data_IF_136534590662
#
_entry.id   IF_136534590662
#
_cell.length_a   1.000
_cell.length_b   1.000
_cell.length_c   1.000
_cell.angle_alpha   90.00
_cell.angle_beta   90.00
_cell.angle_gamma   90.00
#
_symmetry.space_group_name_H-M   'P 1'
#
loop_
_entity.id
_entity.type
_entity.pdbx_description
1 polymer ?
#
# COMPACT_ATOMS: atom_id res chain seq x y z
N UNK A 1 41.04 -14.38 8.57
CA UNK A 1 40.34 -15.13 8.68
C UNK A 1 39.33 -14.40 8.88
N UNK A 2 37.96 -15.25 8.34
CA UNK A 2 36.75 -15.02 8.03
C UNK A 2 35.81 -14.44 9.31
N UNK A 3 35.49 -12.73 9.03
CA UNK A 3 34.90 -12.18 10.01
C UNK A 3 33.19 -12.57 9.92
N UNK A 4 32.98 -13.12 11.26
CA UNK A 4 31.90 -13.95 11.71
C UNK A 4 31.08 -12.78 11.10
N UNK A 5 29.27 -13.31 10.54
CA UNK A 5 28.22 -12.90 9.83
C UNK A 5 27.60 -12.71 11.14
N UNK A 6 27.09 -11.44 11.20
CA UNK A 6 25.77 -11.19 12.14
C UNK A 6 24.84 -11.27 11.47
N UNK A 7 23.80 -11.53 12.51
CA UNK A 7 22.28 -11.64 11.96
C UNK A 7 21.14 -10.66 13.13
N UNK A 8 20.59 -10.52 12.68
CA UNK A 8 19.65 -9.66 13.31
C UNK A 8 18.83 -10.11 14.52
N UNK A 9 19.33 -9.48 15.80
CA UNK A 9 18.73 -10.11 16.80
C UNK A 9 17.74 -9.13 18.33
N UNK A 10 17.29 -9.94 19.02
CA UNK A 10 16.37 -9.41 19.87
C UNK A 10 16.74 -7.60 20.26
N UNK A 11 18.16 -7.57 20.52
CA UNK A 11 18.61 -6.23 20.94
C UNK A 11 19.07 -5.19 19.73
N UNK A 12 19.21 -5.80 18.84
CA UNK A 12 18.95 -5.22 17.64
C UNK A 12 17.85 -4.26 17.15
N UNK A 13 16.09 -5.59 17.63
CA UNK A 13 15.24 -5.36 17.21
C UNK A 13 14.52 -3.96 18.54
N UNK A 14 15.23 -4.48 19.74
CA UNK A 14 14.97 -3.09 21.02
C UNK A 14 15.14 -1.60 20.61
N UNK A 15 16.73 -1.76 20.07
CA UNK A 15 16.94 -0.66 19.39
C UNK A 15 16.41 0.31 17.98
N UNK A 16 16.00 -0.70 17.61
CA UNK A 16 15.49 -0.14 16.09
C UNK A 16 14.38 -0.69 15.66
N UNK A 17 13.11 -0.54 16.48
CA UNK A 17 11.53 -1.08 16.57
C UNK A 17 11.07 -1.51 14.93
N UNK A 18 11.60 -0.25 14.00
CA UNK A 18 11.34 0.06 13.12
C UNK A 18 12.14 -0.81 11.61
N UNK A 19 13.33 -1.48 12.23
CA UNK A 19 13.72 -2.58 10.98
C UNK A 19 12.94 -3.84 11.77
N UNK A 20 12.67 -4.73 10.37
CA UNK A 20 12.47 -5.97 10.54
C UNK A 20 13.16 -6.58 9.54
N UNK A 21 13.26 -8.11 10.62
CA UNK A 21 13.97 -9.45 9.79
C UNK A 21 13.12 -9.74 8.86
N UNK A 22 13.56 -10.31 7.79
CA UNK A 22 12.90 -10.60 6.31
C UNK A 22 13.10 -12.14 6.07
N UNK A 23 13.63 -12.73 4.60
CA UNK A 23 13.87 -14.29 4.63
C UNK A 23 14.98 -14.76 5.07
N UNK A 24 15.79 -13.89 5.59
CA UNK A 24 17.21 -14.54 6.54
C UNK A 24 17.11 -13.95 7.33
N UNK A 25 18.02 -14.45 8.53
CA UNK A 25 18.15 -14.12 9.79
C UNK A 25 19.75 -12.38 9.86
N UNK A 26 20.43 -12.21 8.54
CA UNK A 26 20.69 -10.82 8.16
C UNK A 26 19.98 -9.93 7.57
N UNK A 27 19.45 -10.53 6.50
CA UNK A 27 18.53 -9.46 6.18
C UNK A 27 17.28 -8.73 6.59
N UNK A 28 17.07 -7.44 6.46
CA UNK A 28 15.94 -6.84 7.14
C UNK A 28 15.39 -5.54 6.10
N UNK A 29 14.62 -4.90 6.73
CA UNK A 29 13.60 -4.27 5.99
C UNK A 29 13.49 -2.75 7.04
N UNK A 30 13.40 -2.14 6.68
CA UNK A 30 13.31 -0.30 7.21
C UNK A 30 11.68 0.00 6.61
N UNK A 31 10.82 -0.04 7.84
CA UNK A 31 9.61 -0.02 7.48
C UNK A 31 9.70 1.69 7.15
N UNK A 32 10.18 2.44 7.78
CA UNK A 32 10.16 4.07 7.56
C UNK A 32 10.02 4.35 5.81
N UNK A 33 11.16 3.82 5.30
CA UNK A 33 11.96 3.89 4.13
C UNK A 33 11.64 2.88 3.03
N UNK A 34 11.01 1.74 3.70
CA UNK A 34 10.93 0.17 2.51
C UNK A 34 11.95 -0.20 2.01
N UNK A 35 12.76 0.28 2.33
CA UNK A 35 14.29 -0.91 1.86
C UNK A 35 14.69 -1.74 2.83
N UNK A 36 15.22 -2.52 1.72
CA UNK A 36 15.89 -3.58 2.36
C UNK A 36 17.51 -4.03 2.17
N UNK A 37 17.65 -4.18 2.89
CA UNK A 37 19.47 -4.34 3.13
C UNK A 37 19.73 -5.66 3.91
N UNK A 38 20.91 -5.58 3.93
CA UNK A 38 21.86 -7.35 5.00
C UNK A 38 22.74 -6.07 6.23
N UNK A 39 22.22 -7.18 7.01
CA UNK A 39 23.33 -6.35 8.49
C UNK A 39 24.14 -7.11 8.59
N UNK A 40 24.53 -8.17 7.70
CA UNK A 40 25.43 -9.41 7.59
C UNK A 40 26.87 -8.87 8.03
N UNK A 41 27.91 -7.93 7.58
CA UNK A 41 28.91 -7.50 7.63
C UNK A 41 29.39 -5.92 9.01
N UNK A 42 28.06 -5.89 9.52
CA UNK A 42 28.41 -4.90 10.54
C UNK A 42 27.38 -4.75 11.52
N UNK A 43 26.54 -5.72 11.19
CA UNK A 43 25.20 -5.64 12.60
C UNK A 43 24.64 -4.13 12.76
N UNK A 44 24.59 -3.24 13.41
CA UNK A 44 24.04 -1.90 13.97
C UNK A 44 25.10 -0.86 13.35
N UNK A 45 26.26 -0.89 12.70
CA UNK A 45 26.99 0.09 12.20
C UNK A 45 25.99 -0.35 10.83
N UNK A 46 25.48 -0.87 9.90
CA UNK A 46 24.80 -1.15 8.46
C UNK A 46 24.05 -0.12 9.23
N UNK A 47 22.95 -0.50 10.09
CA UNK A 47 21.50 0.08 10.71
C UNK A 47 22.45 1.37 10.58
N UNK A 48 23.23 2.35 11.58
CA UNK A 48 23.32 3.63 11.80
C UNK A 48 24.09 3.67 10.16
N UNK A 49 24.49 3.64 9.14
CA UNK A 49 25.20 3.87 7.86
C UNK A 49 23.84 3.90 7.12
N UNK A 50 22.74 3.38 7.08
CA UNK A 50 21.04 3.56 6.33
C UNK A 50 20.91 4.14 6.65
N UNK A 51 20.71 4.60 8.42
CA UNK A 51 19.71 6.16 8.49
C UNK A 51 20.64 7.47 7.77
N UNK A 52 21.98 7.46 8.32
CA UNK A 52 22.62 8.58 7.67
C UNK A 52 22.26 8.83 6.21
N UNK A 53 22.14 7.79 5.15
CA UNK A 53 22.39 7.88 3.87
C UNK A 53 21.24 8.62 3.34
N UNK A 54 22.07 9.24 2.29
CA UNK A 54 20.51 10.17 1.51
C UNK A 54 19.33 9.59 1.20
N UNK A 55 19.21 8.17 0.76
CA UNK A 55 18.23 7.69 0.25
C UNK A 55 17.24 7.57 1.37
N UNK A 56 17.58 7.22 2.64
CA UNK A 56 16.68 6.68 3.99
C UNK A 56 16.16 8.27 4.57
N UNK A 57 16.84 9.65 4.43
CA UNK A 57 16.58 10.93 4.90
C UNK A 57 15.60 11.45 3.75
N UNK A 58 15.76 11.12 2.38
CA UNK A 58 14.38 11.71 1.34
C UNK A 58 13.33 10.45 1.36
N UNK A 59 13.34 9.27 1.86
CA UNK A 59 12.38 8.54 2.32
C UNK A 59 11.49 8.83 3.42
N UNK A 60 12.12 9.45 4.12
CA UNK A 60 11.75 9.77 5.85
C UNK A 60 10.94 11.17 5.22
N UNK A 61 11.44 12.05 4.73
CA UNK A 61 10.96 13.85 4.59
C UNK A 61 9.59 13.30 2.95
N UNK A 62 9.62 12.25 2.46
CA UNK A 62 8.77 12.31 1.64
C UNK A 62 7.29 11.14 2.45
N UNK A 63 8.03 11.03 3.54
CA UNK A 63 7.00 10.28 4.61
C UNK A 63 6.08 11.17 5.34
N UNK A 64 6.94 11.95 6.09
CA UNK A 64 6.51 13.46 7.05
C UNK A 64 6.00 14.31 6.02
N UNK A 65 5.94 14.66 4.58
CA UNK A 65 5.22 15.07 3.53
C UNK A 65 4.18 14.72 2.78
N UNK A 66 3.76 13.42 2.90
CA UNK A 66 2.32 12.94 2.81
C UNK A 66 1.32 13.13 3.87
N UNK A 67 0.46 13.67 2.78
CA UNK A 67 -0.65 13.80 3.16
C UNK A 67 -1.43 12.20 3.81
N UNK A 68 -2.37 12.37 4.59
CA UNK A 68 -3.07 11.18 5.52
C UNK A 68 -4.08 10.67 4.17
N UNK A 69 -3.76 9.18 3.89
CA UNK A 69 -4.82 8.89 2.49
C UNK A 69 -6.64 8.89 3.04
N UNK A 70 -6.81 8.96 4.11
CA UNK A 70 -8.14 9.78 4.67
C UNK A 70 -8.52 10.83 4.10
N UNK A 71 -7.92 11.62 3.71
CA UNK A 71 -7.79 12.62 3.07
C UNK A 71 -8.82 13.14 1.44
N UNK A 72 -7.97 11.80 0.96
CA UNK A 72 -9.10 11.71 -0.54
C UNK A 72 -10.93 10.98 -0.51
N UNK A 73 -10.65 10.86 1.07
CA UNK A 73 -12.39 10.20 1.06
C UNK A 73 -12.95 11.60 1.59
N UNK A 74 -14.00 11.76 1.25
CA UNK A 74 -15.51 12.68 1.93
C UNK A 74 -15.72 12.00 3.12
N UNK A 75 -15.22 12.11 4.62
CA UNK A 75 -15.55 12.09 6.06
C UNK A 75 -16.77 12.93 6.39
N UNK A 76 -18.12 12.19 6.46
CA UNK A 76 -19.27 12.57 6.82
C UNK A 76 -20.53 11.22 7.40
N UNK A 77 -20.64 11.94 9.03
CA UNK A 77 -21.71 11.13 9.61
C UNK A 77 -22.59 11.20 9.08
N UNK A 78 -23.17 11.99 7.75
CA UNK A 78 -24.78 11.91 7.40
C UNK A 78 -24.11 12.18 6.20
N UNK A 79 -24.12 10.92 5.11
CA UNK A 79 -24.01 11.02 3.34
C UNK A 79 -24.95 12.19 2.92
N UNK A 80 -24.93 12.73 1.91
CA UNK A 80 -25.97 12.90 1.31
C UNK A 80 -26.48 11.80 0.24
N UNK A 81 -27.99 11.85 -0.66
CA UNK A 81 -27.85 11.10 -1.22
C UNK A 81 -26.84 11.02 -2.82
N UNK A 82 -26.51 12.81 -3.04
CA UNK A 82 -25.92 12.85 -3.84
C UNK A 82 -24.07 12.40 -3.32
N UNK A 83 -23.87 12.42 -2.19
CA UNK A 83 -22.44 12.10 -1.95
C UNK A 83 -22.31 10.23 -2.15
N UNK A 84 -23.55 9.78 -1.90
CA UNK A 84 -23.72 8.12 -1.80
C UNK A 84 -23.02 7.81 -3.53
N UNK A 85 -24.11 8.97 -4.35
CA UNK A 85 -23.95 8.36 -5.71
C UNK A 85 -22.64 8.70 -6.37
N UNK A 86 -22.08 9.64 -5.99
CA UNK A 86 -20.08 10.15 -6.23
C UNK A 86 -19.53 8.84 -5.67
N UNK A 87 -19.63 8.56 -4.71
CA UNK A 87 -18.85 7.32 -4.10
C UNK A 87 -18.94 6.00 -5.16
N UNK A 88 -20.46 5.41 -5.27
CA UNK A 88 -20.88 4.58 -6.10
C UNK A 88 -20.29 4.53 -7.23
N UNK A 89 -20.34 5.93 -7.60
CA UNK A 89 -19.29 6.30 -8.98
C UNK A 89 -17.82 6.04 -8.70
N UNK A 90 -17.30 6.57 -8.04
CA UNK A 90 -16.03 6.04 -7.81
C UNK A 90 -15.26 4.95 -7.51
N UNK A 91 -16.69 3.72 -6.64
CA UNK A 91 -16.24 2.99 -7.14
C UNK A 91 -16.69 1.83 -8.74
N UNK A 92 -17.34 2.30 -8.89
CA UNK A 92 -17.73 1.64 -10.24
C UNK A 92 -16.28 2.05 -11.44
N UNK A 93 -15.87 2.72 -11.30
CA UNK A 93 -15.00 3.55 -11.96
C UNK A 93 -13.39 2.48 -11.09
N UNK A 94 -13.24 2.48 -9.96
CA UNK A 94 -12.55 1.43 -9.40
C UNK A 94 -12.68 0.05 -9.99
N UNK A 95 -13.52 -0.35 -9.40
CA UNK A 95 -14.09 -1.50 -10.27
C UNK A 95 -13.98 -1.76 -12.34
N UNK A 96 -14.25 -1.32 -12.93
CA UNK A 96 -13.61 -0.96 -13.90
C UNK A 96 -12.20 -0.85 -14.56
N UNK A 97 -11.65 -0.08 -13.73
CA UNK A 97 -10.06 0.20 -13.64
C UNK A 97 -9.25 -1.46 -13.76
N UNK A 98 -9.87 -1.85 -12.97
CA UNK A 98 -9.13 -3.48 -12.56
C UNK A 98 -10.04 -4.23 -13.57
N UNK A 99 -11.13 -4.41 -13.96
CA UNK A 99 -11.66 -5.22 -15.07
C UNK A 99 -11.14 -5.51 -16.50
N UNK A 100 -10.39 -3.83 -16.96
CA UNK A 100 -9.61 -3.98 -18.38
C UNK A 100 -8.11 -3.96 -17.69
N UNK A 101 -7.69 -4.26 -16.59
CA UNK A 101 -6.43 -4.88 -16.71
C UNK A 101 -5.57 -3.16 -16.79
N UNK A 102 -6.40 -1.75 -16.43
CA UNK A 102 -5.78 -0.38 -16.81
C UNK A 102 -4.80 -0.19 -15.22
N UNK A 103 -3.88 0.19 -15.68
CA UNK A 103 -2.76 0.99 -14.42
C UNK A 103 -4.04 1.86 -13.40
N UNK A 104 -3.86 1.95 -12.19
CA UNK A 104 -4.26 3.20 -11.27
C UNK A 104 -3.86 4.52 -11.68
N UNK A 105 -2.50 4.41 -12.38
CA UNK A 105 -1.27 5.73 -13.21
C UNK A 105 -2.22 6.65 -14.07
N UNK A 106 -3.55 5.63 -14.94
CA UNK A 106 -4.31 6.36 -15.85
C UNK A 106 -5.61 7.11 -15.11
N UNK A 107 -5.85 6.82 -14.31
CA UNK A 107 -6.76 7.81 -13.26
C UNK A 107 -6.61 9.05 -12.95
N UNK A 108 -5.08 9.30 -12.88
CA UNK A 108 -4.78 10.45 -12.51
C UNK A 108 -5.39 11.67 -13.46
N UNK A 109 -4.92 11.42 -14.58
CA UNK A 109 -5.64 12.07 -16.15
C UNK A 109 -7.25 11.91 -16.37
N UNK A 110 -7.63 10.81 -15.96
CA UNK A 110 -9.04 10.49 -15.78
C UNK A 110 -9.70 11.02 -15.41
N UNK A 111 -9.44 11.38 -13.75
CA UNK A 111 -10.03 12.01 -12.55
C UNK A 111 -10.73 13.24 -13.24
N UNK A 112 -9.39 14.06 -14.28
CA UNK A 112 -9.37 15.66 -13.74
C UNK A 112 -10.40 15.76 -15.03
N UNK A 113 -10.13 14.94 -16.14
CA UNK A 113 -11.53 15.35 -17.44
C UNK A 113 -12.64 14.65 -16.64
N UNK A 114 -13.34 14.12 -15.56
CA UNK A 114 -14.33 13.87 -15.32
C UNK A 114 -14.87 14.75 -14.33
N UNK A 115 -13.34 15.18 -13.33
CA UNK A 115 -13.84 16.33 -13.02
C UNK A 115 -14.50 17.33 -13.36
N UNK A 116 -13.73 17.96 -14.94
CA UNK A 116 -14.39 18.99 -15.66
C UNK A 116 -15.71 18.63 -16.14
N UNK A 117 -16.23 17.75 -17.07
CA UNK A 117 -16.86 17.69 -17.61
C UNK A 117 -18.01 16.97 -17.09
N UNK A 118 -17.93 16.37 -16.13
CA UNK A 118 -19.24 15.32 -15.33
C UNK A 118 -19.27 15.38 -14.30
N UNK A 119 -18.82 15.32 -13.57
CA UNK A 119 -18.93 15.36 -11.56
C UNK A 119 -17.44 16.52 -11.23
N UNK A 120 -17.81 17.60 -11.01
CA UNK A 120 -16.77 18.47 -10.28
C UNK A 120 -16.52 17.74 -8.81
N UNK A 121 -16.77 16.83 -8.05
CA UNK A 121 -16.62 16.17 -6.82
C UNK A 121 -16.05 14.71 -7.35
N UNK A 122 -15.87 14.51 -8.17
CA UNK A 122 -15.12 13.18 -8.42
C UNK A 122 -14.19 13.33 -8.26
N UNK A 123 -13.55 12.59 -7.15
CA UNK A 123 -11.91 12.41 -6.90
C UNK A 123 -10.73 11.07 -7.10
N UNK A 124 -11.62 10.01 -8.20
CA UNK A 124 -11.11 9.13 -7.64
C UNK A 124 -10.00 8.34 -9.34
N UNK A 125 -8.53 9.11 -8.33
CA UNK A 125 -7.16 9.44 -9.13
C UNK A 125 -7.09 7.90 -8.57
N UNK A 126 -5.51 7.91 -8.58
CA UNK A 126 -4.91 6.77 -8.72
C UNK A 126 -4.98 6.48 -7.32
N UNK A 127 -4.27 6.93 -5.82
CA UNK A 127 -4.34 6.98 -4.84
C UNK A 127 -5.78 6.29 -3.91
N UNK A 128 -7.28 7.27 -4.60
CA UNK A 128 -8.35 6.71 -4.28
C UNK A 128 -8.58 5.34 -4.72
N UNK A 129 -8.19 5.15 -6.29
CA UNK A 129 -8.65 3.58 -6.99
C UNK A 129 -7.53 2.68 -6.47
N UNK A 130 -6.72 2.42 -6.02
CA UNK A 130 -6.09 1.35 -5.42
C UNK A 130 -6.55 1.19 -4.05
N UNK A 131 -6.78 2.56 -3.05
CA UNK A 131 -7.17 2.06 -1.96
C UNK A 131 -8.60 1.40 -1.71
N UNK A 132 -9.30 2.05 -2.67
CA UNK A 132 -11.23 0.90 -3.29
C UNK A 132 -10.79 -0.09 -3.30
N UNK A 133 -9.74 -0.32 -4.84
CA UNK A 133 -9.61 -2.08 -4.86
C UNK A 133 -9.15 -2.69 -3.89
N UNK A 134 -8.09 -2.30 -2.96
CA UNK A 134 -7.34 -3.40 -2.12
C UNK A 134 -8.31 -3.26 -0.59
N UNK A 135 -8.97 -2.28 -0.54
CA UNK A 135 -9.37 -2.18 0.72
C UNK A 135 -11.01 -2.56 0.99
N UNK A 136 -11.81 -2.62 -0.44
CA UNK A 136 -13.08 -2.83 -0.20
C UNK A 136 -13.65 -3.93 -1.30
N UNK A 137 -12.80 -3.93 -2.73
CA UNK A 137 -13.51 -4.86 -3.67
C UNK A 137 -12.96 -6.26 -3.64
N UNK A 138 -11.05 -5.99 -3.08
CA UNK A 138 -10.66 -7.47 -2.88
C UNK A 138 -11.05 -8.26 -1.70
N UNK A 139 -11.20 -7.80 -0.51
CA UNK A 139 -11.99 -8.14 0.34
C UNK A 139 -13.07 -9.17 0.30
N UNK A 140 -14.13 -8.27 -0.39
CA UNK A 140 -15.51 -8.59 -0.86
C UNK A 140 -15.41 -10.50 -1.85
N UNK A 141 -14.36 -9.43 -2.62
CA UNK A 141 -14.02 -10.67 -3.65
C UNK A 141 -13.34 -11.91 -3.32
N UNK A 142 -12.64 -11.90 -2.22
CA UNK A 142 -11.74 -13.39 -1.59
C UNK A 142 -12.73 -13.89 -0.81
N UNK A 143 -14.06 -13.10 0.11
CA UNK A 143 -14.97 -13.62 0.65
C UNK A 143 -16.12 -14.45 -0.12
N UNK A 144 -16.25 -13.86 -1.17
CA UNK A 144 -17.23 -14.66 -2.31
C UNK A 144 -16.67 -15.49 -2.35
N UNK A 145 -15.63 -15.88 -3.26
CA UNK A 145 -14.60 -16.39 -3.49
C UNK A 145 -14.63 -17.83 -2.64
N UNK A 146 -14.69 -17.28 -0.85
CA UNK A 146 -13.92 -18.73 -0.17
C UNK A 146 -16.18 -18.90 0.29
N UNK A 147 -16.53 -18.49 0.28
CA UNK A 147 -18.14 -18.74 0.51
C UNK A 147 -18.93 -19.81 -0.34
N UNK A 148 -17.85 -19.53 -2.21
CA UNK A 148 -18.12 -20.37 -3.14
C UNK A 148 -17.93 -21.65 -2.93
N UNK A 149 -16.58 -21.67 -2.42
CA UNK A 149 -15.83 -22.70 -2.59
C UNK A 149 -15.66 -23.49 -1.32
N UNK A 150 -16.60 -23.31 -0.13
CA UNK A 150 -17.53 -23.99 0.94
C UNK A 150 -18.29 -25.00 0.14
N UNK A 151 -18.90 -24.45 -0.83
CA UNK A 151 -20.08 -24.68 -1.14
C UNK A 151 -20.14 -25.86 -2.44
N UNK A 152 -18.47 -25.53 -2.95
CA UNK A 152 -17.93 -26.51 -4.18
C UNK A 152 -17.98 -27.58 -3.57
N UNK A 153 -18.72 -28.69 -4.70
CA UNK A 153 -18.18 -30.66 -4.52
C UNK A 153 -17.35 -30.47 -5.25
N UNK A 154 -17.16 -29.97 -6.23
CA UNK A 154 -15.86 -30.52 -7.28
C UNK A 154 -15.24 -29.21 -7.60
N UNK A 155 -13.62 -28.81 -7.56
CA UNK A 155 -12.91 -27.76 -8.38
C UNK A 155 -12.40 -28.30 -9.12
N UNK A 156 -12.38 -27.56 -10.18
CA UNK A 156 -11.57 -27.43 -11.64
C UNK A 156 -10.59 -26.05 -11.98
N UNK A 157 -8.95 -27.09 -12.05
CA UNK A 157 -7.87 -26.03 -11.61
C UNK A 157 -7.85 -25.94 -13.50
N UNK A 158 -8.06 -24.96 -13.89
CA UNK A 158 -7.24 -24.67 -15.57
C UNK A 158 -5.99 -24.22 -15.29
#
# INVERSE_FOLDING_TARGET
MPKRKCSFNVSLQAKYPFIKQINTPSNVRCEKCRRQFSVSHGGAGVIEQHLKSGKHKKGDRAAASSSSMLNFFKKSDAPTSKDLNIAASEGVWAYQTIQENHSFRSNDCASKLIQSYVEPKFTCARTKSEVVVVNVLTPTAMKELKDDLVKSNCITIL
#
